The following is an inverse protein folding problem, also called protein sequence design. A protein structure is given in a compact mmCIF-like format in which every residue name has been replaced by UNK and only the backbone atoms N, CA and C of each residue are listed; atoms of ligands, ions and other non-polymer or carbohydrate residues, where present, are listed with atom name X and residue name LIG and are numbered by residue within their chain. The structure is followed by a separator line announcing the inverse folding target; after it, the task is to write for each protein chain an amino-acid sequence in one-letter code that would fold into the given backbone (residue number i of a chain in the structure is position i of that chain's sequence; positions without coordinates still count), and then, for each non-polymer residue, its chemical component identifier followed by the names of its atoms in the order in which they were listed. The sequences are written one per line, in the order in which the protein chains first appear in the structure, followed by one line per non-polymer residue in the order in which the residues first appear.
data_IF_026358979146
#
_entry.id   IF_026358979146
#
_cell.length_a   1.000
_cell.length_b   1.000
_cell.length_c   1.000
_cell.angle_alpha   90.00
_cell.angle_beta   90.00
_cell.angle_gamma   90.00
#
_symmetry.space_group_name_H-M   'P 1'
#
loop_
_entity.id
_entity.type
_entity.pdbx_description
1 polymer ?
#
# COMPACT_ATOMS: atom_id res chain seq x y z
N UNK A 1 68.10 -38.97 -1.63
CA UNK A 1 66.98 -37.42 -2.16
C UNK A 1 65.95 -37.91 -1.04
N UNK A 2 65.45 -37.21 0.35
CA UNK A 2 64.34 -37.66 0.89
C UNK A 2 63.33 -36.47 0.75
N UNK A 3 62.13 -36.73 0.22
CA UNK A 3 61.28 -35.96 -0.29
C UNK A 3 60.27 -35.44 1.26
N UNK A 4 60.33 -33.92 1.03
CA UNK A 4 59.77 -33.25 1.86
C UNK A 4 58.42 -33.02 2.21
N UNK A 5 57.65 -33.56 3.27
CA UNK A 5 56.19 -33.66 3.07
C UNK A 5 55.76 -32.04 2.77
N UNK A 6 54.64 -32.63 1.54
CA UNK A 6 54.15 -31.28 2.05
C UNK A 6 52.32 -31.04 2.58
N UNK A 7 52.69 -30.25 3.71
CA UNK A 7 51.28 -29.81 4.50
C UNK A 7 50.18 -29.41 3.91
N UNK A 8 49.56 -30.48 2.97
CA UNK A 8 48.12 -29.65 2.79
C UNK A 8 47.12 -28.99 3.60
N UNK A 9 46.59 -27.93 3.09
CA UNK A 9 46.75 -26.90 3.51
C UNK A 9 44.93 -26.80 3.40
N UNK A 10 44.46 -27.13 3.90
CA UNK A 10 42.63 -28.24 4.06
C UNK A 10 42.16 -26.23 3.59
N UNK A 11 41.12 -26.27 2.78
CA UNK A 11 40.30 -24.45 2.79
C UNK A 11 39.75 -24.85 3.97
N UNK A 12 39.45 -23.51 4.27
CA UNK A 12 38.49 -23.37 6.13
C UNK A 12 36.81 -23.92 4.93
N UNK A 13 36.04 -24.21 6.05
CA UNK A 13 34.79 -24.34 5.70
C UNK A 13 34.19 -22.89 4.81
N UNK A 14 33.24 -22.65 4.55
CA UNK A 14 32.57 -21.47 3.57
C UNK A 14 31.76 -20.75 4.40
N UNK A 15 30.84 -21.50 5.38
CA UNK A 15 30.41 -20.46 6.68
C UNK A 15 31.33 -19.39 7.70
N UNK A 16 32.02 -20.07 7.98
CA UNK A 16 33.29 -19.08 8.49
C UNK A 16 33.55 -17.80 8.29
N UNK A 17 33.41 -17.57 7.13
CA UNK A 17 33.33 -16.36 6.03
C UNK A 17 32.62 -14.81 6.13
N UNK A 18 32.64 -13.99 7.13
CA UNK A 18 31.55 -13.35 7.23
C UNK A 18 30.91 -13.02 5.88
N UNK A 19 31.41 -12.80 4.82
CA UNK A 19 31.02 -11.89 3.79
C UNK A 19 30.07 -12.93 2.93
N UNK A 20 30.30 -14.05 3.55
CA UNK A 20 29.20 -15.16 2.70
C UNK A 20 27.64 -14.84 3.49
N UNK A 21 27.62 -14.60 4.71
CA UNK A 21 26.46 -13.85 5.32
C UNK A 21 25.80 -13.10 4.96
N UNK A 22 26.61 -12.00 4.47
CA UNK A 22 25.76 -10.95 3.60
C UNK A 22 25.24 -11.24 2.23
N UNK A 23 25.83 -12.23 1.47
CA UNK A 23 25.42 -12.30 0.63
C UNK A 23 24.18 -13.38 0.55
N UNK A 24 24.36 -14.22 1.86
CA UNK A 24 22.81 -14.81 1.98
C UNK A 24 21.60 -14.26 2.97
N UNK A 25 22.26 -13.00 3.59
CA UNK A 25 20.86 -12.52 4.14
C UNK A 25 20.47 -11.76 3.29
N UNK A 26 20.56 -11.25 2.25
CA UNK A 26 19.80 -10.39 1.43
C UNK A 26 18.24 -11.26 1.15
N UNK A 27 18.51 -12.46 0.35
CA UNK A 27 17.54 -13.80 -0.15
C UNK A 27 16.53 -13.86 1.24
N UNK A 28 17.64 -14.29 2.08
CA UNK A 28 16.42 -14.50 3.67
C UNK A 28 15.80 -13.69 4.41
N UNK A 29 16.27 -12.38 4.32
CA UNK A 29 15.50 -11.19 4.60
C UNK A 29 14.19 -11.56 3.82
N UNK A 30 14.20 -11.56 2.33
CA UNK A 30 12.98 -11.13 1.70
C UNK A 30 12.49 -12.54 1.61
N UNK A 31 12.61 -14.06 1.90
CA UNK A 31 11.56 -14.84 2.32
C UNK A 31 11.24 -14.71 3.72
N UNK A 32 11.55 -14.28 4.92
CA UNK A 32 11.23 -13.51 6.30
C UNK A 32 10.08 -12.52 5.96
N UNK A 33 10.15 -11.64 5.09
CA UNK A 33 9.52 -10.72 4.70
C UNK A 33 8.19 -10.95 3.98
N UNK A 34 7.89 -11.64 3.11
CA UNK A 34 7.12 -12.18 2.34
C UNK A 34 6.23 -12.86 3.29
N UNK A 35 6.82 -14.01 3.84
CA UNK A 35 5.85 -14.88 5.28
C UNK A 35 5.16 -13.59 6.48
N UNK A 36 5.59 -12.73 6.39
CA UNK A 36 5.19 -11.03 7.54
C UNK A 36 3.65 -11.11 6.63
N UNK A 37 4.37 -10.38 5.17
CA UNK A 37 2.71 -9.74 4.11
C UNK A 37 1.83 -10.95 4.40
N UNK A 38 2.32 -12.40 4.08
CA UNK A 38 1.52 -13.57 3.99
C UNK A 38 0.36 -13.42 5.33
N UNK A 39 0.98 -13.35 6.35
CA UNK A 39 0.06 -13.22 7.63
C UNK A 39 -0.39 -12.11 7.45
N UNK A 40 -0.30 -10.88 7.84
CA UNK A 40 -0.66 -9.37 7.47
C UNK A 40 -1.81 -9.71 6.92
N UNK A 41 -2.04 -10.35 5.50
CA UNK A 41 -2.57 -10.95 4.57
C UNK A 41 -4.29 -11.62 4.77
N UNK A 42 -3.59 -12.51 5.83
CA UNK A 42 -4.99 -13.41 6.25
C UNK A 42 -5.41 -13.01 7.55
N UNK A 43 -4.69 -12.06 8.03
CA UNK A 43 -4.88 -11.66 9.52
C UNK A 43 -5.84 -10.53 9.55
N UNK A 44 -5.41 -9.51 8.77
CA UNK A 44 -6.54 -8.39 8.17
C UNK A 44 -6.55 -8.25 7.22
N UNK A 45 -8.25 -9.06 6.49
CA UNK A 45 -8.80 -9.14 5.44
C UNK A 45 -8.73 -7.66 5.15
N UNK A 46 -8.67 -6.55 4.04
CA UNK A 46 -9.59 -5.52 3.77
C UNK A 46 -11.02 -6.02 2.97
N UNK A 47 -12.18 -5.49 4.13
CA UNK A 47 -12.94 -5.49 4.06
C UNK A 47 -13.60 -5.66 2.22
N UNK A 48 -14.03 -6.35 1.57
CA UNK A 48 -14.24 -6.21 0.40
C UNK A 48 -15.48 -5.10 0.37
N UNK A 49 -16.20 -4.24 -0.47
CA UNK A 49 -16.42 -3.22 -0.52
C UNK A 49 -17.83 -3.90 -0.56
N UNK A 50 -19.32 -3.51 -0.17
CA UNK A 50 -20.49 -4.10 0.13
C UNK A 50 -20.74 -3.52 -1.27
N UNK A 51 -22.01 -4.85 -1.76
CA UNK A 51 -22.45 -4.62 -3.14
C UNK A 51 -23.18 -3.03 -3.31
N UNK A 52 -24.05 -2.33 -2.18
CA UNK A 52 -24.27 -1.84 -1.91
C UNK A 52 -23.45 -0.37 -2.25
N UNK A 53 -22.17 -0.16 -2.13
CA UNK A 53 -21.35 0.69 -2.78
C UNK A 53 -21.61 1.41 -3.95
N UNK A 54 -21.88 0.30 -4.93
CA UNK A 54 -21.79 1.02 -6.41
C UNK A 54 -23.61 1.75 -6.39
N UNK A 55 -24.07 1.03 -5.69
CA UNK A 55 -25.43 1.50 -5.52
C UNK A 55 -25.36 2.84 -4.84
N UNK A 56 -25.07 3.36 -3.81
CA UNK A 56 -25.08 4.17 -2.93
C UNK A 56 -23.70 5.35 -3.96
N UNK A 57 -22.76 5.13 -4.95
CA UNK A 57 -22.47 6.28 -5.60
C UNK A 57 -22.96 6.40 -6.73
N UNK A 58 -23.76 5.92 -7.09
CA UNK A 58 -25.04 5.82 -8.02
C UNK A 58 -26.17 6.93 -7.34
N UNK A 59 -26.73 6.38 -6.28
CA UNK A 59 -27.56 7.16 -5.83
C UNK A 59 -26.98 8.77 -5.19
N UNK A 60 -25.66 8.71 -4.74
CA UNK A 60 -25.27 10.40 -4.44
C UNK A 60 -25.54 11.37 -5.42
N UNK A 61 -25.20 10.65 -6.94
CA UNK A 61 -24.96 11.09 -7.95
C UNK A 61 -26.84 11.89 -8.12
N UNK A 62 -27.76 10.77 -8.06
CA UNK A 62 -29.12 11.36 -8.17
C UNK A 62 -29.55 12.67 -7.22
N UNK A 63 -29.19 12.47 -5.92
CA UNK A 63 -28.97 13.39 -4.61
C UNK A 63 -28.66 14.67 -4.55
N UNK A 64 -27.16 14.37 -5.44
CA UNK A 64 -26.67 15.64 -5.62
C UNK A 64 -27.28 16.48 -6.77
N UNK A 65 -28.18 15.57 -7.92
CA UNK A 65 -28.73 15.97 -9.03
C UNK A 65 -30.61 16.91 -8.38
N UNK A 66 -30.93 16.29 -7.33
CA UNK A 66 -32.11 16.96 -6.60
C UNK A 66 -31.83 18.28 -6.16
N UNK A 67 -30.72 18.91 -5.23
CA UNK A 67 -30.28 19.85 -5.03
C UNK A 67 -30.07 20.62 -6.11
N UNK A 68 -30.27 21.91 -6.11
CA UNK A 68 -30.06 23.30 -6.93
C UNK A 68 -28.27 23.66 -6.16
N UNK A 69 -28.18 24.00 -5.19
CA UNK A 69 -27.07 24.46 -4.52
C UNK A 69 -25.89 23.04 -4.82
N UNK A 70 -26.08 21.78 -5.31
CA UNK A 70 -25.30 20.43 -5.49
C UNK A 70 -24.35 21.16 -6.94
N UNK A 71 -25.46 21.76 -7.95
CA UNK A 71 -25.18 22.23 -9.42
C UNK A 71 -24.56 23.25 -9.42
N UNK A 72 -24.27 23.95 -8.36
CA UNK A 72 -23.34 25.31 -8.27
C UNK A 72 -22.27 25.35 -9.24
N UNK A 73 -21.80 26.33 -9.87
CA UNK A 73 -20.59 26.52 -10.51
C UNK A 73 -19.88 26.26 -9.49
N UNK A 74 -18.64 25.33 -9.88
CA UNK A 74 -17.13 24.71 -9.15
C UNK A 74 -16.67 26.08 -8.60
N UNK A 75 -16.23 27.50 -9.21
CA UNK A 75 -15.44 28.46 -7.98
C UNK A 75 -16.69 28.47 -7.23
N UNK A 76 -17.57 28.25 -7.23
CA UNK A 76 -18.84 29.49 -5.87
C UNK A 76 -18.71 27.65 -5.33
N UNK A 77 -19.01 26.72 -5.05
CA UNK A 77 -18.90 25.48 -4.50
C UNK A 77 -17.54 25.52 -3.14
N UNK A 78 -16.51 25.60 -4.20
CA UNK A 78 -15.51 25.40 -3.20
C UNK A 78 -15.15 26.61 -1.92
N UNK A 79 -15.56 27.81 -2.40
CA UNK A 79 -15.64 29.10 -1.52
C UNK A 79 -16.15 28.93 -0.58
N UNK A 80 -17.54 28.41 -0.98
CA UNK A 80 -18.75 28.90 -0.12
C UNK A 80 -19.14 27.37 1.14
N UNK A 81 -18.03 26.38 1.06
CA UNK A 81 -17.86 24.61 1.43
C UNK A 81 -18.55 24.71 3.22
N UNK A 82 -18.30 26.21 3.65
CA UNK A 82 -18.85 26.20 4.79
C UNK A 82 -20.50 26.87 5.20
N UNK A 83 -20.40 27.69 4.02
CA UNK A 83 -21.26 28.62 3.68
C UNK A 83 -22.24 28.41 3.50
N UNK A 84 -22.39 27.57 2.38
CA UNK A 84 -23.59 27.45 1.64
C UNK A 84 -24.10 28.04 0.17
N UNK A 85 -24.23 27.32 -1.25
CA UNK A 85 -24.42 28.17 -2.26
C UNK A 85 -25.68 29.18 -2.16
N UNK A 86 -25.65 30.39 -2.70
CA UNK A 86 -26.86 31.40 -2.07
C UNK A 86 -27.91 30.49 -3.30
N UNK A 87 -29.21 30.30 -3.33
CA UNK A 87 -30.21 29.45 -3.66
C UNK A 87 -30.55 31.03 -4.63
N UNK A 88 -31.00 30.06 -6.08
CA UNK A 88 -31.19 31.22 -7.18
C UNK A 88 -32.75 32.02 -6.53
N UNK A 89 -33.56 31.91 -5.70
CA UNK A 89 -34.63 32.54 -5.37
C UNK A 89 -34.34 33.61 -3.85
N UNK A 90 -32.76 33.53 -4.11
CA UNK A 90 -32.67 34.64 -2.85
C UNK A 90 -31.87 35.61 -3.27
N UNK A 91 -32.13 35.96 -5.20
CA UNK A 91 -31.33 37.30 -5.88
C UNK A 91 -32.96 37.80 -5.53
N UNK A 92 -32.35 39.26 -5.83
CA UNK A 92 -33.72 40.57 -5.20
C UNK A 92 -33.83 40.80 -6.87
#
# INVERSE_FOLDING_TARGET
MSASPHSEVRPAPWWKFGHVWLVVAGPAIVVVASFITLYLAITRPDPVMDEDYYRKGVEINKELSADPASLAPAMQGRNHAATGVPRPTDAP
#
